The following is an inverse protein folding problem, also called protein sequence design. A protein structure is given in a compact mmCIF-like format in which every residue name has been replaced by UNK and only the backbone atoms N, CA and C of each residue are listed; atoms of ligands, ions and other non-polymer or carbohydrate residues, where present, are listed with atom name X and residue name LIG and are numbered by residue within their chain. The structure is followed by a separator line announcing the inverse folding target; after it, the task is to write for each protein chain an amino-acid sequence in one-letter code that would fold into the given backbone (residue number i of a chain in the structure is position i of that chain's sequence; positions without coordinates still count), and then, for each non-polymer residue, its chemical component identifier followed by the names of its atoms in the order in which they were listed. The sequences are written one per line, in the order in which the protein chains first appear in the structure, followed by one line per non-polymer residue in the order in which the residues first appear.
data_IF_439188775379
#
_entry.id   IF_439188775379
#
_cell.length_a   1.000
_cell.length_b   1.000
_cell.length_c   1.000
_cell.angle_alpha   90.00
_cell.angle_beta   90.00
_cell.angle_gamma   90.00
#
_symmetry.space_group_name_H-M   'P 1'
#
loop_
_entity.id
_entity.type
_entity.pdbx_description
1 polymer ?
#
# COMPACT_ATOMS: atom_id res chain seq x y z
N UNK A 1 61.27 -1.36 8.72
CA UNK A 1 59.96 -1.29 9.96
C UNK A 1 59.00 -0.61 9.72
N UNK A 2 58.16 -1.73 9.28
CA UNK A 2 56.48 -1.35 9.02
C UNK A 2 55.86 -1.44 10.77
N UNK A 3 55.80 0.12 10.91
CA UNK A 3 54.58 0.32 11.80
C UNK A 3 53.09 -0.50 11.59
N UNK A 4 52.82 -1.64 11.82
CA UNK A 4 51.51 -2.12 11.71
C UNK A 4 50.89 -1.24 13.10
N UNK A 5 49.93 -0.48 12.68
CA UNK A 5 48.68 0.11 13.54
C UNK A 5 48.14 -0.73 14.21
N UNK A 6 48.03 -1.17 15.28
CA UNK A 6 47.33 -2.38 15.96
C UNK A 6 45.39 -1.60 16.56
N UNK A 7 45.17 -0.35 15.61
CA UNK A 7 44.18 0.12 15.88
C UNK A 7 43.19 -0.33 14.35
N UNK A 8 43.04 -1.39 13.81
CA UNK A 8 41.86 -1.89 13.33
C UNK A 8 40.75 -2.04 14.23
N UNK A 9 40.60 -1.31 15.35
CA UNK A 9 39.10 -2.18 15.99
C UNK A 9 38.31 -2.84 15.05
N UNK A 10 38.12 -3.97 15.41
CA UNK A 10 36.67 -4.86 14.66
C UNK A 10 36.04 -4.45 14.15
N UNK A 11 35.36 -4.04 12.82
CA UNK A 11 34.54 -2.81 12.87
C UNK A 11 32.95 -3.66 13.30
N UNK A 12 31.61 -3.66 13.75
CA UNK A 12 30.84 -4.35 13.79
C UNK A 12 30.34 -4.30 12.66
N UNK A 13 30.61 -5.63 12.16
CA UNK A 13 30.11 -6.31 10.47
C UNK A 13 28.44 -6.60 10.84
N UNK A 14 27.88 -5.59 10.47
CA UNK A 14 26.10 -5.98 9.78
C UNK A 14 25.98 -6.73 8.81
N UNK A 15 25.27 -7.42 8.90
CA UNK A 15 24.92 -8.86 8.16
C UNK A 15 23.33 -8.60 7.80
N UNK A 16 22.74 -7.74 6.73
CA UNK A 16 21.61 -7.95 6.13
C UNK A 16 21.32 -8.59 4.79
N UNK A 17 20.14 -9.57 5.50
CA UNK A 17 19.95 -10.43 4.11
C UNK A 17 18.72 -10.07 3.98
N UNK A 18 18.04 -9.48 3.12
CA UNK A 18 16.87 -9.33 2.02
C UNK A 18 16.19 -10.44 1.27
N UNK A 19 15.32 -10.96 1.41
CA UNK A 19 14.26 -11.87 0.92
C UNK A 19 13.23 -11.12 0.31
N UNK A 20 13.46 -10.91 -0.38
CA UNK A 20 11.79 -9.97 -1.72
C UNK A 20 11.11 -10.86 -2.66
N UNK A 21 10.12 -10.89 -2.76
CA UNK A 21 8.91 -11.02 -3.41
C UNK A 21 7.91 -10.28 -4.01
N UNK A 22 8.42 -9.28 -5.00
CA UNK A 22 7.51 -8.78 -5.66
C UNK A 22 7.06 -7.89 -7.15
N UNK A 23 6.52 -8.40 -7.30
CA UNK A 23 5.11 -9.14 -6.58
C UNK A 23 5.04 -11.06 -6.40
N UNK A 24 4.77 -11.14 -6.10
CA UNK A 24 4.57 -12.44 -5.49
C UNK A 24 3.78 -13.32 -6.39
N UNK A 25 2.60 -12.95 -6.44
CA UNK A 25 1.13 -12.98 -6.67
C UNK A 25 0.81 -11.76 -7.83
N UNK A 26 0.69 -11.88 -9.29
CA UNK A 26 -0.58 -10.73 -9.85
C UNK A 26 -1.26 -11.07 -10.63
N UNK A 27 -2.19 -10.69 -10.58
CA UNK A 27 -3.43 -11.20 -11.58
C UNK A 27 -4.24 -10.13 -12.09
N UNK A 28 -4.56 -9.93 -13.49
CA UNK A 28 -5.15 -8.86 -14.17
C UNK A 28 -6.45 -9.46 -14.46
N UNK A 29 -7.28 -9.33 -15.16
CA UNK A 29 -9.20 -9.70 -15.13
C UNK A 29 -9.66 -8.70 -15.81
N UNK A 30 -10.01 -8.42 -17.28
CA UNK A 30 -10.54 -7.57 -17.76
C UNK A 30 -11.91 -8.41 -18.84
N UNK A 31 -13.19 -7.80 -18.34
CA UNK A 31 -14.26 -8.14 -18.30
C UNK A 31 -14.99 -7.04 -19.75
N UNK A 32 -15.72 -7.70 -20.51
CA UNK A 32 -16.37 -7.33 -21.76
C UNK A 32 -16.97 -6.02 -21.67
N UNK A 33 -17.82 -5.98 -20.33
CA UNK A 33 -18.81 -4.82 -20.43
C UNK A 33 -18.23 -3.87 -19.49
N UNK A 34 -16.86 -3.82 -19.47
CA UNK A 34 -15.91 -2.39 -18.98
C UNK A 34 -15.44 -2.46 -17.35
N UNK A 35 -15.60 -4.02 -16.98
CA UNK A 35 -15.25 -3.44 -15.60
C UNK A 35 -13.70 -4.50 -15.79
N UNK A 36 -12.52 -3.75 -15.03
CA UNK A 36 -10.83 -3.94 -14.96
C UNK A 36 -10.77 -4.63 -13.56
N UNK A 37 -10.34 -5.82 -13.13
CA UNK A 37 -9.47 -5.49 -12.11
C UNK A 37 -7.73 -6.36 -12.24
N UNK A 38 -7.05 -5.22 -11.25
CA UNK A 38 -6.05 -5.68 -10.86
C UNK A 38 -5.36 -5.99 -9.30
N UNK A 39 -4.97 -7.04 -9.37
CA UNK A 39 -4.61 -8.17 -7.61
C UNK A 39 -3.40 -7.75 -8.00
N UNK A 40 -2.26 -7.66 -7.09
CA UNK A 40 -1.07 -7.76 -6.90
C UNK A 40 -0.80 -7.94 -4.65
N UNK A 41 0.10 -9.31 -4.84
CA UNK A 41 0.47 -9.38 -3.35
C UNK A 41 2.02 -9.40 -3.82
N UNK A 42 2.62 -8.77 -2.43
CA UNK A 42 3.52 -8.55 -2.49
C UNK A 42 4.50 -8.63 -0.84
N UNK A 43 5.20 -9.56 -0.76
CA UNK A 43 6.03 -10.06 0.80
C UNK A 43 7.26 -9.73 0.84
N UNK A 44 8.12 -9.23 1.59
CA UNK A 44 9.16 -9.22 1.76
C UNK A 44 9.45 -9.47 3.18
N UNK A 45 10.84 -10.11 3.34
CA UNK A 45 11.56 -10.71 4.90
C UNK A 45 12.96 -9.48 4.62
N UNK A 46 13.09 -8.96 5.69
CA UNK A 46 14.86 -8.51 6.14
C UNK A 46 15.23 -8.89 7.36
N UNK A 47 16.09 -9.94 7.45
CA UNK A 47 16.78 -10.19 8.12
C UNK A 47 18.37 -9.48 8.90
N UNK A 48 18.55 -8.41 10.03
CA UNK A 48 19.35 -8.05 10.13
C UNK A 48 20.02 -8.39 11.62
N UNK A 49 21.21 -8.93 11.70
CA UNK A 49 22.30 -8.74 12.73
C UNK A 49 23.46 -8.25 12.75
N UNK A 50 23.35 -7.22 13.92
CA UNK A 50 24.77 -6.33 14.54
C UNK A 50 25.73 -7.33 14.88
N UNK A 51 26.14 -7.16 14.52
CA UNK A 51 28.00 -7.71 14.74
C UNK A 51 27.96 -7.81 16.45
N UNK A 52 28.10 -6.69 17.10
CA UNK A 52 29.05 -6.08 18.55
C UNK A 52 27.33 -6.36 19.58
N UNK A 53 26.22 -6.22 19.17
CA UNK A 53 25.04 -5.97 19.65
C UNK A 53 24.47 -7.10 19.75
N UNK A 54 23.97 -7.85 20.13
CA UNK A 54 23.80 -9.17 20.79
C UNK A 54 21.93 -9.11 20.10
N UNK A 55 21.71 -7.83 19.27
CA UNK A 55 20.13 -7.67 18.90
C UNK A 55 20.03 -8.05 18.15
N UNK A 56 19.21 -9.24 17.20
CA UNK A 56 18.63 -8.81 15.90
C UNK A 56 17.59 -8.50 15.88
N UNK A 57 17.63 -7.86 14.37
CA UNK A 57 16.32 -7.33 13.98
C UNK A 57 15.81 -8.15 12.95
N UNK A 58 14.53 -8.54 12.61
CA UNK A 58 13.97 -8.96 11.57
C UNK A 58 12.39 -7.93 10.97
N UNK A 59 12.32 -7.64 9.82
CA UNK A 59 11.27 -7.26 9.68
C UNK A 59 10.55 -7.84 8.46
N UNK A 60 9.31 -7.72 8.92
CA UNK A 60 8.15 -8.66 8.06
C UNK A 60 7.20 -7.66 7.85
N UNK A 61 7.36 -7.40 6.46
CA UNK A 61 6.49 -6.63 5.46
C UNK A 61 5.72 -7.72 4.30
N UNK A 62 4.39 -7.18 4.54
CA UNK A 62 3.45 -8.14 3.56
C UNK A 62 2.32 -6.98 2.96
N UNK A 63 1.98 -6.72 1.61
CA UNK A 63 0.87 -5.91 0.76
C UNK A 63 0.16 -6.23 -0.08
N UNK A 64 -1.43 -6.35 -0.04
CA UNK A 64 -1.81 -6.59 -1.11
C UNK A 64 -2.82 -5.27 -1.64
N UNK A 65 -2.59 -5.26 -2.63
CA UNK A 65 -3.61 -4.06 -3.79
C UNK A 65 -4.22 -4.99 -4.46
N UNK A 66 -5.40 -3.91 -4.53
CA UNK A 66 -6.20 -4.57 -5.40
C UNK A 66 -6.81 -3.25 -6.25
N UNK A 67 -7.22 -2.89 -7.37
CA UNK A 67 -7.59 -2.35 -7.90
C UNK A 67 -8.97 -2.69 -9.18
N UNK A 68 -9.94 -1.73 -9.05
CA UNK A 68 -10.74 -1.85 -9.39
C UNK A 68 -11.42 -0.84 -10.61
N UNK A 69 -11.43 -0.82 -12.05
CA UNK A 69 -11.90 0.13 -12.62
C UNK A 69 -13.09 -0.76 -13.56
N UNK A 70 -14.34 0.43 -13.32
CA UNK A 70 -15.17 0.29 -14.11
C UNK A 70 -15.10 1.96 -15.18
N UNK A 71 -15.74 1.17 -16.40
CA UNK A 71 -16.33 2.28 -17.53
C UNK A 71 -17.51 2.44 -17.89
N UNK A 72 -18.56 2.71 -17.00
CA UNK A 72 -19.74 3.20 -17.63
C UNK A 72 -20.34 3.91 -19.23
N UNK A 73 -20.84 3.62 -20.19
CA UNK A 73 -20.74 3.99 -21.26
C UNK A 73 -21.88 5.10 -21.42
N UNK A 74 -21.69 6.27 -22.39
CA UNK A 74 -23.24 7.41 -22.09
C UNK A 74 -24.27 6.83 -22.52
N UNK A 75 -25.62 7.06 -21.97
CA UNK A 75 -27.02 6.35 -22.03
C UNK A 75 -27.36 5.73 -20.75
N UNK A 76 -26.40 5.38 -19.84
CA UNK A 76 -26.92 4.48 -18.66
C UNK A 76 -27.50 5.74 -17.70
N UNK A 77 -28.80 4.92 -17.04
CA UNK A 77 -29.35 5.84 -16.25
C UNK A 77 -29.13 5.99 -14.81
N UNK A 78 -29.20 7.13 -14.00
CA UNK A 78 -28.75 7.60 -12.74
C UNK A 78 -30.04 8.06 -12.04
N UNK A 79 -30.52 8.20 -10.96
CA UNK A 79 -31.38 8.30 -9.93
C UNK A 79 -32.69 9.14 -11.28
N UNK A 80 -33.17 8.03 -11.97
CA UNK A 80 -34.63 8.44 -13.27
C UNK A 80 -34.08 8.71 -14.41
N UNK A 81 -32.63 9.59 -14.38
CA UNK A 81 -32.27 10.66 -15.58
C UNK A 81 -31.00 9.80 -16.46
N UNK A 82 -31.33 10.00 -17.86
CA UNK A 82 -29.91 9.40 -18.55
C UNK A 82 -29.49 9.90 -18.87
N UNK A 83 -27.97 9.94 -18.75
CA UNK A 83 -26.43 10.46 -18.70
C UNK A 83 -26.32 10.15 -19.73
N UNK A 84 -25.53 11.20 -20.66
CA UNK A 84 -25.53 11.62 -21.71
C UNK A 84 -23.67 11.77 -21.57
N UNK A 85 -23.31 11.68 -20.40
CA UNK A 85 -21.96 11.45 -20.46
C UNK A 85 -21.28 9.76 -19.78
N UNK A 86 -19.94 9.85 -19.98
CA UNK A 86 -19.39 9.06 -19.38
C UNK A 86 -19.10 8.61 -17.90
N UNK A 87 -18.80 7.72 -17.04
CA UNK A 87 -18.61 7.41 -15.90
C UNK A 87 -17.57 6.39 -15.52
N UNK A 88 -16.24 7.09 -14.97
CA UNK A 88 -15.48 6.12 -14.63
C UNK A 88 -15.43 6.09 -13.31
N UNK A 89 -15.66 4.84 -12.68
CA UNK A 89 -15.33 4.63 -11.46
C UNK A 89 -14.03 3.73 -11.08
N UNK A 90 -13.49 4.09 -10.30
CA UNK A 90 -11.93 3.07 -9.88
C UNK A 90 -11.85 3.30 -8.20
N UNK A 91 -11.40 2.04 -7.76
CA UNK A 91 -11.72 1.64 -6.57
C UNK A 91 -10.40 1.39 -6.14
N UNK A 92 -9.51 1.63 -5.38
CA UNK A 92 -8.25 0.99 -4.81
C UNK A 92 -8.33 0.53 -3.09
N UNK A 93 -8.41 -0.89 -3.38
CA UNK A 93 -7.92 -1.43 -2.02
C UNK A 93 -6.84 -1.82 -1.61
N UNK A 94 -6.30 -1.46 -0.43
CA UNK A 94 -4.87 -1.71 -0.31
C UNK A 94 -4.92 -2.19 1.24
N UNK A 95 -4.59 -3.36 1.63
CA UNK A 95 -3.75 -4.23 2.74
C UNK A 95 -2.47 -4.09 3.14
N UNK A 96 -1.74 -3.65 4.34
CA UNK A 96 -0.60 -3.62 4.43
C UNK A 96 -0.40 -4.32 5.88
N UNK A 97 0.84 -4.99 6.45
CA UNK A 97 1.40 -5.41 7.54
C UNK A 97 2.69 -5.05 7.45
N UNK A 98 3.32 -4.76 8.50
CA UNK A 98 4.34 -4.44 8.80
C UNK A 98 4.70 -4.97 10.08
N UNK A 99 5.62 -5.28 10.45
CA UNK A 99 6.09 -6.08 11.74
C UNK A 99 7.97 -6.34 12.17
N UNK A 100 8.29 -5.87 12.72
CA UNK A 100 9.46 -5.81 13.20
C UNK A 100 9.79 -6.36 15.13
N UNK A 101 10.29 -7.35 14.31
CA UNK A 101 10.81 -8.64 15.55
C UNK A 101 12.32 -8.24 16.19
N UNK A 102 12.22 -8.46 17.47
CA UNK A 102 14.09 -8.19 17.86
C UNK A 102 13.98 -9.62 18.74
N UNK A 103 15.32 -9.49 18.76
CA UNK A 103 15.80 -11.35 19.41
C UNK A 103 17.26 -9.85 20.06
N UNK A 104 17.43 -10.40 21.68
CA UNK A 104 18.78 -10.08 21.95
C UNK A 104 19.58 -11.52 22.41
N UNK A 105 18.80 -12.60 22.21
CA UNK A 105 20.40 -14.01 22.03
C UNK A 105 19.87 -14.61 21.71
N UNK A 106 19.86 -14.08 20.06
CA UNK A 106 19.89 -14.95 18.42
C UNK A 106 19.04 -15.64 18.68
N UNK A 107 17.82 -16.21 19.78
CA UNK A 107 16.99 -17.43 19.71
C UNK A 107 15.92 -16.99 19.89
N UNK A 108 15.06 -15.99 20.61
CA UNK A 108 14.38 -16.09 20.35
C UNK A 108 13.60 -14.58 19.91
N UNK A 109 12.39 -14.04 18.80
CA UNK A 109 11.90 -12.94 18.77
C UNK A 109 11.01 -12.67 18.96
N UNK A 110 10.63 -11.15 19.25
CA UNK A 110 10.06 -10.78 20.19
C UNK A 110 9.22 -9.57 19.49
N UNK A 111 7.81 -9.06 19.31
CA UNK A 111 7.54 -8.27 18.14
C UNK A 111 8.10 -6.87 19.29
N UNK A 112 8.60 -6.38 18.55
CA UNK A 112 8.93 -4.46 19.15
C UNK A 112 8.39 -3.61 18.58
N UNK A 113 7.84 -3.88 17.08
CA UNK A 113 6.53 -3.04 16.55
C UNK A 113 5.93 -3.55 15.85
N UNK A 114 4.61 -2.85 15.03
CA UNK A 114 3.49 -3.86 14.23
C UNK A 114 2.70 -2.97 13.70
N UNK A 115 2.19 -2.81 12.60
CA UNK A 115 1.47 -2.41 12.38
C UNK A 115 0.56 -2.58 11.22
N UNK A 116 -0.76 -2.77 11.04
CA UNK A 116 -1.70 -3.22 9.92
C UNK A 116 -2.80 -2.54 9.40
N UNK A 117 -2.38 -2.22 7.94
CA UNK A 117 -3.59 -0.91 7.61
C UNK A 117 -4.46 -1.64 6.70
N UNK A 118 -5.53 -1.03 6.66
CA UNK A 118 -6.76 -1.55 5.37
C UNK A 118 -6.86 -0.15 4.73
N UNK A 119 -6.83 0.57 3.76
CA UNK A 119 -7.36 1.61 3.24
C UNK A 119 -8.40 1.25 1.94
N UNK A 120 -9.46 1.81 1.23
CA UNK A 120 -10.11 1.82 0.39
C UNK A 120 -10.51 2.88 0.01
N UNK A 121 -10.00 3.46 -1.29
CA UNK A 121 -10.72 5.11 -1.86
C UNK A 121 -10.90 4.58 -3.28
N UNK A 122 -12.01 4.76 -3.60
CA UNK A 122 -13.12 5.39 -4.23
C UNK A 122 -13.46 6.39 -4.78
N UNK A 123 -12.74 6.88 -6.45
CA UNK A 123 -12.65 7.75 -7.14
C UNK A 123 -13.70 7.72 -8.30
N UNK A 124 -14.45 8.76 -8.48
CA UNK A 124 -15.49 8.81 -9.60
C UNK A 124 -15.24 9.96 -10.58
N UNK A 125 -15.45 10.06 -11.74
CA UNK A 125 -15.35 11.05 -12.90
C UNK A 125 -16.37 10.52 -13.89
N UNK A 126 -16.80 11.93 -13.68
CA UNK A 126 -17.98 12.12 -14.68
C UNK A 126 -17.86 13.35 -15.67
N UNK A 127 -18.07 13.05 -16.83
CA UNK A 127 -17.98 14.22 -18.23
C UNK A 127 -19.82 14.74 -18.18
N UNK A 128 -19.84 16.04 -17.89
CA UNK A 128 -21.30 16.61 -17.73
C UNK A 128 -21.30 17.16 -19.52
N UNK A 129 -19.95 17.69 -19.72
CA UNK A 129 -19.98 17.94 -20.97
C UNK A 129 -19.28 18.31 -21.99
N UNK A 130 -18.27 19.08 -23.14
CA UNK A 130 -17.03 18.96 -23.75
C UNK A 130 -16.07 19.48 -22.83
N UNK A 131 -16.71 20.49 -21.65
CA UNK A 131 -15.58 21.69 -21.10
C UNK A 131 -16.20 21.31 -19.86
N UNK A 132 -16.48 20.06 -19.08
CA UNK A 132 -17.24 20.03 -18.06
C UNK A 132 -16.98 18.80 -17.64
N UNK A 133 -15.86 18.35 -16.56
CA UNK A 133 -15.47 17.28 -15.79
C UNK A 133 -16.06 17.61 -14.20
N UNK A 134 -16.26 16.42 -13.42
CA UNK A 134 -16.54 16.59 -12.47
C UNK A 134 -16.83 15.32 -11.36
N UNK A 135 -16.25 15.28 -10.58
CA UNK A 135 -15.87 13.63 -9.37
C UNK A 135 -16.42 14.35 -8.31
N UNK A 136 -16.23 12.75 -7.26
CA UNK A 136 -16.16 11.92 -6.05
C UNK A 136 -14.90 11.46 -5.49
N UNK A 137 -14.39 12.01 -4.55
CA UNK A 137 -13.89 10.78 -4.06
C UNK A 137 -13.74 10.32 -2.12
N UNK A 138 -13.82 9.08 -1.92
CA UNK A 138 -14.30 8.77 -0.96
C UNK A 138 -12.79 7.61 -0.63
N UNK A 139 -12.87 8.20 0.37
CA UNK A 139 -11.56 7.54 1.01
C UNK A 139 -11.88 6.93 2.64
N UNK A 140 -11.44 5.77 2.58
CA UNK A 140 -11.65 5.27 4.50
C UNK A 140 -10.58 4.39 4.81
N UNK A 141 -9.73 4.55 5.67
CA UNK A 141 -7.93 3.84 6.54
C UNK A 141 -8.69 3.38 7.87
N UNK A 142 -8.27 2.55 7.69
CA UNK A 142 -8.21 1.70 9.16
C UNK A 142 -7.07 1.25 9.67
N UNK A 143 -6.20 1.92 10.42
CA UNK A 143 -5.06 1.34 11.18
C UNK A 143 -4.83 1.07 11.97
N UNK A 144 -4.61 -0.23 12.53
CA UNK A 144 -4.21 -0.92 14.13
C UNK A 144 -2.70 -1.00 14.30
N UNK A 145 -2.21 -0.78 15.53
CA UNK A 145 -0.89 -1.09 16.30
C UNK A 145 -1.24 -2.73 16.38
N UNK A 146 -0.85 -3.40 16.36
CA UNK A 146 -0.59 -4.69 16.61
C UNK A 146 -0.07 -5.20 18.51
N UNK A 147 1.24 -4.20 18.63
CA UNK A 147 1.35 -4.36 20.20
C UNK A 147 0.83 -2.81 20.93
N UNK A 148 0.56 -2.18 20.87
CA UNK A 148 -0.68 -1.13 21.92
C UNK A 148 -2.23 -0.92 21.76
N UNK A 149 -2.27 -2.56 20.51
CA UNK A 149 -3.62 -2.46 20.41
C UNK A 149 -5.02 -0.87 19.87
N UNK A 150 -3.54 -0.07 19.45
CA UNK A 150 -4.40 1.27 18.99
C UNK A 150 -5.23 1.14 17.87
N UNK A 151 -5.71 2.16 17.62
CA UNK A 151 -7.15 1.87 16.35
C UNK A 151 -7.34 3.16 15.98
N UNK A 152 -7.37 3.62 14.58
CA UNK A 152 -7.43 4.55 13.88
C UNK A 152 -8.15 4.07 12.75
N UNK A 153 -8.82 4.82 12.99
CA UNK A 153 -9.72 5.55 11.53
C UNK A 153 -10.00 6.50 10.97
N UNK A 154 -9.73 7.19 9.78
CA UNK A 154 -9.61 7.82 8.98
C UNK A 154 -11.07 7.77 8.11
N UNK A 155 -11.41 8.86 7.80
CA UNK A 155 -12.85 8.81 6.55
C UNK A 155 -12.46 10.20 6.17
N UNK A 156 -12.52 10.34 4.53
CA UNK A 156 -12.24 11.47 4.15
C UNK A 156 -12.88 11.35 3.09
N UNK A 157 -13.64 12.40 2.30
CA UNK A 157 -14.59 12.34 1.24
C UNK A 157 -14.23 13.96 0.79
N UNK A 158 -14.21 14.07 -0.77
CA UNK A 158 -14.29 15.58 -1.75
C UNK A 158 -14.40 15.11 -2.94
N UNK A 159 -15.20 16.24 -3.44
CA UNK A 159 -15.40 16.80 -4.67
C UNK A 159 -14.51 17.43 -5.63
N UNK A 160 -14.59 17.25 -7.03
CA UNK A 160 -14.00 17.82 -7.31
C UNK A 160 -14.40 18.81 -9.19
N UNK A 161 -14.56 19.85 -9.41
CA UNK A 161 -15.28 19.69 -10.78
C UNK A 161 -13.67 20.98 -11.23
N UNK A 162 -13.90 20.81 -13.10
CA UNK A 162 -12.83 21.19 -13.59
C UNK A 162 -13.41 21.73 -15.42
N UNK A 163 -13.19 23.04 -15.30
CA UNK A 163 -13.74 23.63 -16.87
C UNK A 163 -12.77 23.83 -17.39
N UNK A 164 -13.02 23.42 -18.92
CA UNK A 164 -12.22 23.93 -19.64
C UNK A 164 -12.64 25.28 -20.47
N UNK A 165 -11.40 26.24 -20.54
CA UNK A 165 -11.67 27.63 -21.43
C UNK A 165 -10.90 27.65 -22.82
N UNK A 166 -11.78 28.05 -23.91
CA UNK A 166 -10.59 27.95 -24.90
C UNK A 166 -11.01 29.73 -25.33
#
# INVERSE_FOLDING_TARGET
LLNANPNLAGGAETKTVVRSFSPLIQVALDWAFGLGMRSSYQKSLTDQKLGLSSTDQQMKNSSLNISLDYRIQPGFSLFGKTMKGSLNLQTQIMRSSNETLISRDGSTFKPSNGQRQLSIRTRSDYQFSRRIRGGLTIEWTNSANTITNEKRRIRQGGFWTEFEFN
#
